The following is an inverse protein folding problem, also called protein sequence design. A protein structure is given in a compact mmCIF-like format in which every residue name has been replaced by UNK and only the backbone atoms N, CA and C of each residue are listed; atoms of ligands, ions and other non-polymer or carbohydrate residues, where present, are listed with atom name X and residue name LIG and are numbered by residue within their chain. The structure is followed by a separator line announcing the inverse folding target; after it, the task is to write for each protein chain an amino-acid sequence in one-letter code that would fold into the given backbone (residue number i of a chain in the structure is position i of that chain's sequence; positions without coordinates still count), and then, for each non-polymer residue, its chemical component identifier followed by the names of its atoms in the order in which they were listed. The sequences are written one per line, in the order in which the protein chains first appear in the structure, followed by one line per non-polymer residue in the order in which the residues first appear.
data_IF_405348586113
#
_entry.id   IF_405348586113
#
_cell.length_a   1.000
_cell.length_b   1.000
_cell.length_c   1.000
_cell.angle_alpha   90.00
_cell.angle_beta   90.00
_cell.angle_gamma   90.00
#
_symmetry.space_group_name_H-M   'P 1'
#
loop_
_entity.id
_entity.type
_entity.pdbx_description
1 polymer ?
#
# COMPACT_ATOMS: atom_id res chain seq x y z
N UNK A 1 22.19 -10.86 -12.86
CA UNK A 1 21.73 -9.22 -13.29
C UNK A 1 20.57 -9.72 -14.40
N UNK A 2 20.54 -10.41 -15.46
CA UNK A 2 19.76 -11.19 -16.46
C UNK A 2 18.58 -11.25 -15.93
N UNK A 3 18.49 -12.05 -14.74
CA UNK A 3 17.34 -12.29 -14.15
C UNK A 3 16.09 -11.11 -13.69
N UNK A 4 17.21 -10.47 -12.93
CA UNK A 4 16.05 -9.43 -12.60
C UNK A 4 15.81 -8.21 -12.95
N UNK A 5 16.91 -7.92 -14.47
CA UNK A 5 16.31 -7.14 -15.48
C UNK A 5 15.03 -7.81 -16.25
N UNK A 6 15.20 -9.03 -16.46
CA UNK A 6 13.75 -9.67 -17.01
C UNK A 6 12.58 -9.33 -16.14
N UNK A 7 12.52 -9.28 -15.05
CA UNK A 7 11.64 -9.14 -14.21
C UNK A 7 11.08 -8.27 -14.01
N UNK A 8 11.94 -6.53 -14.04
CA UNK A 8 11.38 -5.81 -14.04
C UNK A 8 10.92 -5.52 -15.38
N UNK A 9 11.46 -5.62 -16.65
CA UNK A 9 10.80 -5.47 -17.71
C UNK A 9 9.27 -6.14 -18.00
N UNK A 10 9.26 -7.52 -17.45
CA UNK A 10 7.98 -8.30 -17.32
C UNK A 10 6.88 -7.10 -16.63
N UNK A 11 7.19 -6.79 -15.63
CA UNK A 11 6.66 -6.07 -14.51
C UNK A 11 5.66 -4.70 -15.47
N UNK A 12 7.42 -4.01 -15.85
CA UNK A 12 6.48 -2.82 -16.57
C UNK A 12 5.86 -3.20 -17.89
N UNK A 13 5.90 -4.68 -18.67
CA UNK A 13 5.01 -5.18 -19.64
C UNK A 13 3.81 -5.46 -19.20
N UNK A 14 3.37 -5.84 -17.93
CA UNK A 14 2.38 -6.29 -17.71
C UNK A 14 1.44 -5.14 -17.29
N UNK A 15 2.19 -4.12 -16.45
CA UNK A 15 1.40 -2.72 -16.10
C UNK A 15 0.79 -2.22 -17.01
N UNK A 16 1.78 -1.95 -18.23
CA UNK A 16 1.44 -1.40 -19.60
C UNK A 16 0.49 -2.16 -20.27
N UNK A 17 0.31 -3.41 -20.46
CA UNK A 17 -0.94 -4.28 -21.23
C UNK A 17 -2.03 -3.96 -19.58
N UNK A 18 -1.97 -3.70 -19.01
CA UNK A 18 -3.05 -3.56 -17.96
C UNK A 18 -3.95 -2.34 -17.67
N UNK A 19 -2.79 -1.29 -18.36
CA UNK A 19 -3.25 -0.24 -18.65
C UNK A 19 -4.25 0.22 -20.11
N UNK A 20 -3.40 -0.77 -21.07
CA UNK A 20 -4.37 -0.59 -22.53
C UNK A 20 -5.33 -1.49 -22.21
N UNK A 21 -5.47 -2.40 -21.70
CA UNK A 21 -6.72 -3.12 -21.50
C UNK A 21 -7.72 -2.30 -20.88
N UNK A 22 -7.57 -1.76 -19.84
CA UNK A 22 -8.28 -0.66 -19.11
C UNK A 22 -8.65 0.81 -20.02
N UNK A 23 -7.97 1.32 -20.70
CA UNK A 23 -7.99 1.85 -21.50
C UNK A 23 -9.36 2.01 -22.58
N UNK A 24 -9.47 0.36 -23.21
CA UNK A 24 -10.35 0.45 -23.94
C UNK A 24 -11.93 0.85 -23.39
N UNK A 25 -12.19 0.39 -21.84
CA UNK A 25 -13.49 1.26 -21.26
C UNK A 25 -13.17 2.48 -20.91
N UNK A 26 -12.73 3.48 -21.95
CA UNK A 26 -12.42 5.34 -21.64
C UNK A 26 -13.27 6.00 -20.56
N UNK A 27 -14.23 5.75 -20.24
CA UNK A 27 -15.51 6.10 -19.25
C UNK A 27 -15.17 5.38 -18.26
N UNK A 28 -15.19 4.30 -18.10
CA UNK A 28 -14.38 3.53 -16.74
C UNK A 28 -13.18 4.07 -16.39
N UNK A 29 -12.24 4.03 -17.17
CA UNK A 29 -11.14 4.10 -17.00
C UNK A 29 -10.89 5.97 -16.40
N UNK A 30 -11.20 6.69 -16.64
CA UNK A 30 -11.53 8.21 -16.32
C UNK A 30 -12.30 8.38 -15.34
N UNK A 31 -14.04 7.87 -15.07
CA UNK A 31 -14.04 7.54 -13.84
C UNK A 31 -13.75 7.37 -12.75
N UNK A 32 -12.41 5.95 -12.77
CA UNK A 32 -11.82 4.89 -11.53
C UNK A 32 -10.75 6.44 -11.37
N UNK A 33 -10.36 7.10 -12.44
CA UNK A 33 -9.11 8.43 -11.64
C UNK A 33 -9.71 9.27 -11.14
N UNK A 34 -10.86 9.75 -11.97
CA UNK A 34 -11.13 11.09 -11.80
C UNK A 34 -12.20 11.00 -10.24
N UNK A 35 -13.06 10.19 -10.07
CA UNK A 35 -13.57 9.65 -8.67
C UNK A 35 -13.15 9.62 -7.46
N UNK A 36 -11.50 9.20 -8.07
CA UNK A 36 -10.89 8.98 -6.56
C UNK A 36 -10.20 10.26 -6.56
N UNK A 37 -9.84 10.99 -7.64
CA UNK A 37 -9.08 12.06 -7.70
C UNK A 37 -10.69 13.32 -6.24
N UNK A 38 -11.83 12.89 -6.94
CA UNK A 38 -12.93 13.81 -6.36
C UNK A 38 -13.09 13.14 -4.77
N UNK A 39 -12.64 11.75 -4.63
CA UNK A 39 -12.55 11.19 -3.09
C UNK A 39 -11.90 11.77 -2.19
N UNK A 40 -10.76 12.07 -2.69
CA UNK A 40 -9.24 12.46 -2.11
C UNK A 40 -9.37 13.94 -1.69
N UNK A 41 -10.21 15.01 -2.55
CA UNK A 41 -10.54 16.40 -2.56
C UNK A 41 -11.69 16.35 -1.17
N UNK A 42 -12.77 15.57 -1.43
CA UNK A 42 -13.50 15.60 0.09
C UNK A 42 -12.26 15.32 1.28
N UNK A 43 -11.53 14.52 1.30
CA UNK A 43 -10.68 14.34 2.38
C UNK A 43 -9.81 15.80 2.63
N UNK A 44 -9.51 16.34 1.53
CA UNK A 44 -8.58 17.67 1.55
C UNK A 44 -9.25 18.64 2.31
N UNK A 45 -10.32 18.97 1.93
CA UNK A 45 -11.36 19.97 2.35
C UNK A 45 -12.12 19.62 3.64
N UNK A 46 -11.72 18.26 4.00
CA UNK A 46 -12.48 18.34 5.30
C UNK A 46 -11.18 19.04 6.54
N UNK A 47 -9.80 18.59 5.96
CA UNK A 47 -8.77 18.98 6.81
C UNK A 47 -8.93 20.55 6.47
N UNK A 48 -9.12 21.43 5.35
CA UNK A 48 -9.28 22.91 5.26
C UNK A 48 -10.01 23.16 6.11
N UNK A 49 -11.67 22.85 6.17
CA UNK A 49 -12.61 23.31 7.02
C UNK A 49 -11.83 23.38 9.00
N UNK A 50 -11.27 21.81 9.18
CA UNK A 50 -11.08 21.81 10.39
C UNK A 50 -9.82 23.01 11.06
N UNK A 51 -9.01 23.07 10.03
CA UNK A 51 -8.01 23.81 10.75
C UNK A 51 -8.36 25.51 10.40
N UNK A 52 -9.06 25.49 9.53
CA UNK A 52 -9.51 26.89 9.91
C UNK A 52 -10.49 27.24 11.42
N UNK A 53 -10.69 26.19 11.68
CA UNK A 53 -11.54 26.25 13.34
C UNK A 53 -10.41 26.27 14.45
N UNK A 54 -9.39 24.97 13.76
CA UNK A 54 -8.23 24.71 14.85
C UNK A 54 -6.93 24.72 14.29
N UNK A 55 -6.53 25.98 14.30
CA UNK A 55 -5.32 26.45 13.85
C UNK A 55 -4.10 25.73 14.00
N UNK A 56 -3.99 24.55 14.99
CA UNK A 56 -3.05 24.11 15.52
C UNK A 56 -3.47 23.21 16.45
N UNK A 57 -3.14 21.71 16.37
CA UNK A 57 -3.51 20.13 17.36
C UNK A 57 -2.51 19.80 17.48
N UNK A 58 -2.11 19.63 18.80
CA UNK A 58 -0.81 18.43 19.55
C UNK A 58 1.04 18.97 18.30
N UNK A 59 0.75 20.33 18.24
CA UNK A 59 1.64 21.10 17.03
C UNK A 59 1.79 20.22 15.65
N UNK A 60 0.76 20.18 15.50
CA UNK A 60 -0.02 19.45 13.59
C UNK A 60 -0.18 20.96 13.42
N UNK A 61 -0.20 21.70 12.50
CA UNK A 61 -0.71 22.39 11.40
C UNK A 61 -1.35 21.88 10.57
N UNK A 62 -1.93 22.78 9.15
CA UNK A 62 -2.78 21.92 7.82
C UNK A 62 -1.76 21.84 7.32
N UNK A 63 -0.43 22.31 6.95
CA UNK A 63 0.57 21.94 6.18
C UNK A 63 1.29 20.65 6.55
N UNK A 64 0.77 20.01 7.64
CA UNK A 64 1.60 18.66 7.80
C UNK A 64 0.84 17.67 7.60
N UNK A 65 -0.97 18.05 7.74
CA UNK A 65 -1.95 17.18 7.29
C UNK A 65 -2.48 17.09 6.04
N UNK A 66 -1.44 18.04 5.17
CA UNK A 66 -1.77 18.14 3.32
C UNK A 66 -0.50 16.95 3.23
N UNK A 67 0.88 17.22 3.78
CA UNK A 67 1.55 16.38 3.80
C UNK A 67 1.55 15.38 3.97
N UNK A 68 1.11 14.60 5.36
CA UNK A 68 0.45 13.40 5.82
C UNK A 68 -0.42 13.06 4.40
N UNK A 69 -1.59 13.62 4.43
CA UNK A 69 -2.22 12.87 3.19
C UNK A 69 -2.15 13.05 1.67
N UNK A 70 -0.84 13.63 1.39
CA UNK A 70 0.27 13.51 0.05
C UNK A 70 0.90 12.47 0.25
N UNK A 71 1.25 11.36 1.31
CA UNK A 71 2.52 10.31 1.95
C UNK A 71 1.02 10.05 1.30
N UNK A 72 0.24 9.64 2.09
CA UNK A 72 -0.68 8.74 2.25
C UNK A 72 -1.22 8.23 0.54
N UNK A 73 -1.95 9.09 0.21
CA UNK A 73 -2.40 9.08 -1.70
C UNK A 73 -1.19 8.17 -2.36
N UNK A 74 -0.21 9.27 -2.06
CA UNK A 74 0.86 8.75 -3.17
C UNK A 74 1.67 7.26 -2.89
N UNK A 75 1.30 6.60 -1.75
CA UNK A 75 1.82 5.26 -1.15
C UNK A 75 1.04 4.63 -1.66
N UNK A 76 -0.53 4.66 -1.31
CA UNK A 76 -1.57 3.92 -1.45
C UNK A 76 -1.48 3.79 -3.20
N UNK A 77 -1.31 5.04 -3.79
CA UNK A 77 -1.85 4.62 -4.90
C UNK A 77 -0.59 4.08 -5.98
N UNK A 78 0.65 3.89 -5.44
CA UNK A 78 1.75 2.86 -5.50
C UNK A 78 1.19 1.36 -5.60
N UNK A 79 1.20 1.47 -4.65
CA UNK A 79 0.48 0.11 -4.18
C UNK A 79 -0.72 -0.66 -5.07
N UNK A 80 -1.69 0.29 -4.80
CA UNK A 80 -2.82 -0.18 -5.48
C UNK A 80 -2.77 0.21 -7.01
N UNK A 81 -1.89 0.68 -7.47
CA UNK A 81 -1.65 0.28 -9.30
C UNK A 81 -0.63 -0.70 -9.51
N UNK A 82 0.34 -1.17 -8.31
CA UNK A 82 1.14 -2.26 -8.65
C UNK A 82 0.78 -3.49 -8.07
N UNK A 83 -0.04 -3.53 -7.01
CA UNK A 83 -0.32 -4.70 -6.41
C UNK A 83 -1.30 -5.06 -5.36
N UNK A 84 -2.66 -4.65 -5.85
CA UNK A 84 -3.87 -4.42 -5.77
C UNK A 84 -4.64 -5.70 -5.63
N UNK A 85 -4.15 -6.77 -6.43
CA UNK A 85 -4.53 -8.25 -6.51
C UNK A 85 -3.86 -9.08 -5.43
N UNK A 86 -3.05 -8.76 -4.56
CA UNK A 86 -2.44 -8.88 -3.25
C UNK A 86 -4.16 -9.05 -2.15
N UNK A 87 -4.34 -8.00 -2.27
CA UNK A 87 -5.68 -8.09 -1.37
C UNK A 87 -7.07 -9.37 -2.00
N UNK A 88 -7.00 -10.30 -2.91
CA UNK A 88 -7.63 -11.25 -3.31
C UNK A 88 -6.77 -12.30 -2.77
N UNK A 89 -5.72 -12.45 -2.52
CA UNK A 89 -4.96 -13.50 -1.95
C UNK A 89 -5.52 -14.73 -1.07
N UNK A 90 -6.04 -14.23 -0.20
CA UNK A 90 -6.29 -15.30 0.84
C UNK A 90 -8.16 -15.74 1.02
N UNK A 91 -8.17 -15.10 -0.48
CA UNK A 91 -9.43 -15.89 -1.05
C UNK A 91 -9.37 -16.67 -2.34
N UNK A 92 -7.98 -16.49 -3.06
CA UNK A 92 -7.48 -17.74 -4.01
C UNK A 92 -6.81 -18.84 -3.29
N UNK A 93 -6.50 -18.39 -2.15
CA UNK A 93 -5.85 -19.46 -1.08
C UNK A 93 -7.41 -20.40 -0.69
N UNK A 94 -8.20 -19.61 0.08
CA UNK A 94 -9.18 -20.67 0.49
C UNK A 94 -10.43 -20.91 -0.69
N UNK A 95 -10.39 -21.07 -1.86
CA UNK A 95 -10.89 -21.34 -2.87
C UNK A 95 -10.14 -22.28 -4.11
N UNK A 96 -8.87 -22.41 -3.63
CA UNK A 96 -8.06 -23.58 -4.16
C UNK A 96 -7.91 -23.05 -5.98
N UNK A 97 -7.89 -21.54 -5.69
CA UNK A 97 -7.27 -20.95 -7.34
C UNK A 97 -5.85 -20.27 -7.28
N UNK A 98 -5.14 -20.60 -5.87
CA UNK A 98 -3.69 -20.24 -6.17
C UNK A 98 -3.02 -21.39 -7.31
N UNK A 99 -3.80 -22.84 -7.74
CA UNK A 99 -3.23 -23.80 -8.97
C UNK A 99 -3.23 -23.11 -9.92
N UNK A 100 -3.63 -22.02 -10.49
CA UNK A 100 -3.53 -21.29 -12.10
C UNK A 100 -1.92 -21.01 -11.27
N UNK A 101 -1.96 -19.74 -10.80
CA UNK A 101 -0.72 -19.49 -10.36
C UNK A 101 0.57 -20.33 -10.30
N UNK A 102 0.31 -21.03 -9.64
CA UNK A 102 1.57 -22.60 -9.38
C UNK A 102 1.97 -22.75 -10.79
N UNK A 103 1.16 -23.09 -11.76
CA UNK A 103 1.24 -23.56 -12.95
C UNK A 103 2.01 -22.59 -13.86
N UNK A 104 2.36 -21.49 -13.13
CA UNK A 104 3.14 -20.62 -14.53
C UNK A 104 4.37 -20.70 -14.07
N UNK A 105 5.28 -20.48 -14.71
CA UNK A 105 6.82 -20.75 -14.95
C UNK A 105 7.37 -19.71 -14.08
N UNK A 106 7.18 -18.88 -13.39
CA UNK A 106 7.92 -17.98 -12.36
C UNK A 106 7.53 -17.73 -10.60
N UNK A 107 7.83 -16.92 -9.86
CA UNK A 107 7.33 -16.83 -8.71
C UNK A 107 5.85 -16.53 -8.65
N UNK A 108 5.31 -17.29 -7.64
CA UNK A 108 3.95 -17.15 -7.52
C UNK A 108 3.55 -15.74 -7.02
N UNK A 109 4.30 -15.44 -5.70
CA UNK A 109 3.72 -13.98 -5.33
C UNK A 109 3.51 -12.64 -6.25
N UNK A 110 4.79 -12.97 -7.32
CA UNK A 110 4.88 -11.70 -8.01
C UNK A 110 3.64 -11.55 -9.41
N UNK A 111 3.81 -12.99 -9.75
CA UNK A 111 2.08 -13.34 -10.58
C UNK A 111 1.00 -12.54 -9.94
N UNK A 112 0.60 -13.10 -8.50
CA UNK A 112 -0.63 -12.89 -7.90
C UNK A 112 -0.69 -11.37 -7.27
N UNK A 113 0.68 -10.66 -7.40
CA UNK A 113 0.70 -9.02 -7.03
C UNK A 113 0.20 -8.44 -8.12
N UNK A 114 0.59 -9.14 -9.42
CA UNK A 114 0.53 -8.37 -10.87
C UNK A 114 -1.14 -8.83 -11.61
N UNK A 115 -1.31 -9.82 -11.31
CA UNK A 115 -2.47 -10.09 -11.56
C UNK A 115 -3.98 -9.35 -11.54
N UNK A 116 -3.60 -8.02 -10.99
CA UNK A 116 -5.10 -7.50 -10.78
C UNK A 116 -4.44 -5.94 -10.52
N UNK A 117 -4.54 -4.65 -11.36
CA UNK A 117 -4.15 -3.61 -10.77
C UNK A 117 -5.62 -2.84 -11.01
N UNK A 118 -5.43 -1.64 -9.85
CA UNK A 118 -6.19 -0.44 -9.35
C UNK A 118 -6.13 0.59 -9.91
N UNK A 119 -6.91 0.96 -11.10
CA UNK A 119 -6.60 2.40 -11.63
C UNK A 119 -6.65 3.65 -10.79
N UNK A 120 -8.04 3.34 -9.76
CA UNK A 120 -7.87 4.34 -8.63
C UNK A 120 -7.01 5.03 -8.43
N UNK A 121 -5.49 3.66 -8.23
CA UNK A 121 -4.26 4.34 -7.39
C UNK A 121 -3.73 5.01 -8.48
N UNK A 122 -4.07 5.18 -9.83
CA UNK A 122 -3.29 6.17 -10.12
C UNK A 122 -4.16 7.72 -10.11
N UNK A 123 -5.36 7.99 -9.97
CA UNK A 123 -6.07 8.70 -8.94
C UNK A 123 -4.99 9.37 -7.94
N UNK A 124 -5.10 8.36 -6.69
CA UNK A 124 -4.45 8.98 -5.71
C UNK A 124 -2.81 9.36 -5.60
N UNK A 125 -2.02 8.29 -7.02
CA UNK A 125 -0.90 8.98 -6.88
C UNK A 125 -0.51 10.25 -7.55
N UNK A 126 -1.69 10.80 -8.37
CA UNK A 126 -1.27 12.13 -9.13
C UNK A 126 -1.85 13.19 -8.13
N UNK A 127 -3.23 12.91 -7.52
CA UNK A 127 -3.31 14.06 -6.02
C UNK A 127 -2.67 14.04 -5.09
N UNK A 128 -2.26 13.06 -4.76
CA UNK A 128 -0.86 13.00 -3.48
C UNK A 128 0.46 13.83 -4.19
N UNK A 129 1.06 13.58 -5.44
CA UNK A 129 1.61 14.18 -5.59
C UNK A 129 1.53 16.17 -6.00
N UNK A 130 0.19 16.41 -6.72
CA UNK A 130 -0.61 17.70 -6.72
C UNK A 130 0.05 18.49 -5.25
N UNK A 131 -1.02 17.59 -4.15
CA UNK A 131 -0.77 18.04 -2.68
C UNK A 131 0.39 18.49 -2.57
N UNK A 132 1.58 17.51 -2.40
CA UNK A 132 2.52 18.03 -2.23
C UNK A 132 3.13 19.11 -2.91
N UNK A 133 2.80 19.00 -4.06
CA UNK A 133 3.46 20.58 -4.83
C UNK A 133 2.87 21.86 -4.54
N UNK A 134 1.59 21.68 -4.45
CA UNK A 134 0.37 23.08 -3.66
C UNK A 134 0.75 23.29 -2.38
N UNK A 135 0.89 22.62 -1.77
CA UNK A 135 0.42 23.17 -0.02
C UNK A 135 1.93 22.18 0.74
N UNK A 136 2.55 21.82 0.34
CA UNK A 136 4.26 21.87 0.66
C UNK A 136 5.52 22.74 0.21
N UNK A 137 6.24 23.07 0.70
CA UNK A 137 7.61 23.74 0.72
C UNK A 137 7.79 23.00 -0.30
N UNK A 138 8.20 22.93 -1.36
CA UNK A 138 9.17 21.90 -2.21
C UNK A 138 10.47 22.68 -2.53
N UNK A 139 11.30 21.76 -1.95
CA UNK A 139 12.65 22.07 -2.34
C UNK A 139 13.09 20.56 -3.06
N UNK A 140 14.57 21.07 -3.75
CA UNK A 140 15.23 19.73 -4.28
C UNK A 140 15.14 18.54 -3.76
N UNK A 141 15.85 18.73 -1.92
CA UNK A 141 15.64 17.59 -0.77
C UNK A 141 14.76 17.29 -0.89
N UNK A 142 13.34 17.72 -0.34
CA UNK A 142 12.10 17.32 0.37
C UNK A 142 11.47 16.78 -0.80
N UNK A 143 11.80 16.92 -2.07
CA UNK A 143 11.15 16.29 -2.87
C UNK A 143 11.74 15.37 -3.44
N UNK A 144 12.87 15.09 -3.32
CA UNK A 144 14.03 13.30 -3.59
C UNK A 144 13.45 13.20 -2.10
N UNK A 145 13.42 13.00 -0.89
CA UNK A 145 13.16 12.26 -0.04
C UNK A 145 11.48 11.47 -0.07
N UNK A 146 10.16 13.05 -0.20
CA UNK A 146 9.06 12.29 -0.55
C UNK A 146 9.11 11.39 -1.44
N UNK A 147 9.80 11.36 -2.92
CA UNK A 147 9.80 10.12 -3.42
C UNK A 147 10.44 8.71 -3.01
N UNK A 148 11.17 8.88 -2.16
CA UNK A 148 12.25 7.68 -1.50
C UNK A 148 11.31 7.02 -0.46
N UNK A 149 10.53 8.11 0.58
CA UNK A 149 9.98 7.42 1.67
C UNK A 149 8.57 7.17 1.11
N UNK A 150 7.91 7.72 -0.19
CA UNK A 150 6.97 7.30 -0.76
C UNK A 150 6.82 5.91 -1.11
N UNK A 151 8.31 5.62 -1.56
CA UNK A 151 8.42 3.80 -2.39
C UNK A 151 8.47 3.07 -1.11
N UNK A 152 9.59 3.32 -0.05
CA UNK A 152 9.36 2.57 1.05
C UNK A 152 8.37 2.08 1.86
N UNK A 153 7.16 3.15 2.08
CA UNK A 153 5.66 3.21 2.63
C UNK A 153 5.06 2.01 1.83
N UNK A 154 5.35 2.24 0.44
CA UNK A 154 4.18 1.25 -0.34
C UNK A 154 5.00 -0.10 0.02
N UNK A 155 6.86 -0.27 -0.16
CA UNK A 155 7.40 -1.23 0.19
C UNK A 155 6.35 -2.11 1.13
N UNK A 156 6.56 -1.12 2.47
CA UNK A 156 6.12 -1.78 3.69
C UNK A 156 4.61 -2.12 3.71
N UNK A 157 3.33 -1.26 3.04
CA UNK A 157 2.66 -1.65 2.80
C UNK A 157 2.13 -3.11 1.86
N UNK A 158 2.94 -3.47 1.00
CA UNK A 158 2.85 -4.14 0.53
C UNK A 158 3.48 -5.54 1.07
N UNK A 159 4.17 -4.88 1.92
CA UNK A 159 5.12 -6.42 2.94
C UNK A 159 4.00 -7.15 3.87
N UNK A 160 3.29 -5.73 4.19
CA UNK A 160 2.09 -5.95 5.48
C UNK A 160 0.51 -6.75 4.89
N UNK A 161 0.36 -6.39 3.15
CA UNK A 161 -0.54 -7.07 2.95
C UNK A 161 0.16 -8.39 2.43
N UNK A 162 0.90 -9.27 1.77
CA UNK A 162 1.49 -10.34 1.73
C UNK A 162 1.67 -10.94 3.20
N UNK A 163 1.83 -10.11 4.03
CA UNK A 163 2.23 -11.32 5.70
C UNK A 163 0.47 -11.33 6.08
N UNK A 164 -0.77 -10.55 5.48
CA UNK A 164 -1.90 -10.73 6.61
C UNK A 164 -2.54 -11.70 5.66
N UNK A 165 -2.26 -11.59 4.50
CA UNK A 165 -2.85 -12.34 3.15
C UNK A 165 -2.46 -13.91 3.39
N UNK A 166 -0.86 -13.85 3.43
CA UNK A 166 -0.33 -15.38 3.99
C UNK A 166 -1.28 -16.26 5.17
N UNK A 167 -1.66 -15.53 6.10
CA UNK A 167 -1.92 -16.38 7.03
C UNK A 167 -3.39 -17.18 6.76
N UNK A 168 -4.42 -16.88 5.60
CA UNK A 168 -4.89 -17.73 4.83
C UNK A 168 -3.95 -19.59 4.91
N UNK A 169 -3.14 -19.67 4.28
CA UNK A 169 -2.79 -20.95 4.47
C UNK A 169 -2.49 -21.49 6.00
N UNK A 170 -2.89 -21.11 6.90
CA UNK A 170 -2.74 -21.36 8.07
C UNK A 170 -3.72 -21.69 8.85
N UNK A 171 -4.78 -20.81 8.63
CA UNK A 171 -6.10 -20.74 9.23
C UNK A 171 -7.64 -20.96 8.53
N UNK A 172 -7.12 -21.05 6.68
CA UNK A 172 -8.29 -21.33 6.06
C UNK A 172 -9.30 -20.51 5.53
N UNK A 173 -9.92 -19.80 6.53
CA UNK A 173 -11.18 -18.19 6.55
C UNK A 173 -10.44 -17.39 7.57
N UNK A 174 -9.42 -16.20 6.39
CA UNK A 174 -8.91 -15.62 6.84
C UNK A 174 -8.85 -14.27 6.29
N UNK A 175 -10.13 -14.22 4.88
CA UNK A 175 -10.04 -12.95 3.82
C UNK A 175 -10.84 -12.12 4.66
N UNK A 176 -11.55 -12.18 5.37
CA UNK A 176 -12.77 -10.97 5.96
C UNK A 176 -11.23 -10.23 6.94
N UNK A 177 -10.79 -10.86 7.57
CA UNK A 177 -9.89 -10.77 8.62
C UNK A 177 -8.92 -9.75 8.15
N UNK A 178 -8.01 -10.23 7.15
CA UNK A 178 -6.96 -9.80 6.41
C UNK A 178 -7.40 -8.21 5.73
N UNK A 179 -8.64 -8.63 4.89
CA UNK A 179 -9.49 -7.34 3.99
C UNK A 179 -9.81 -6.04 5.58
N UNK A 180 -10.36 -6.65 6.72
CA UNK A 180 -10.32 -5.61 7.67
C UNK A 180 -9.03 -4.88 8.46
N UNK A 181 -7.83 -5.95 8.13
CA UNK A 181 -6.59 -5.26 8.77
C UNK A 181 -6.02 -4.43 7.48
N UNK A 182 -5.94 -4.19 6.23
CA UNK A 182 -5.49 -3.37 5.82
C UNK A 182 -6.65 -2.02 5.73
N UNK A 183 -7.70 -1.72 5.60
CA UNK A 183 -8.50 -1.05 5.78
C UNK A 183 -8.32 -0.15 7.19
N UNK A 184 -8.24 -0.97 8.51
CA UNK A 184 -7.84 -0.41 9.42
C UNK A 184 -6.22 0.08 9.36
N UNK A 185 -5.37 -0.05 8.40
CA UNK A 185 -4.34 0.41 8.47
C UNK A 185 -4.12 1.93 7.49
N UNK A 186 -5.27 2.03 6.20
CA UNK A 186 -5.58 2.79 6.08
C UNK A 186 -6.78 3.92 6.68
N UNK A 187 -7.22 3.59 7.11
CA UNK A 187 -8.18 4.52 8.52
C UNK A 187 -7.10 5.19 9.34
N UNK A 188 -6.05 4.32 9.82
CA UNK A 188 -5.43 5.03 10.83
C UNK A 188 -4.27 6.05 10.33
N UNK A 189 -3.93 5.73 9.19
CA UNK A 189 -3.21 6.26 8.02
C UNK A 189 -3.26 8.09 8.00
N UNK A 190 -4.59 7.42 7.80
CA UNK A 190 -5.45 9.29 7.56
C UNK A 190 -5.03 10.42 8.76
N UNK A 191 -4.65 10.15 9.66
CA UNK A 191 -4.44 11.02 11.07
C UNK A 191 -3.11 11.12 11.83
N UNK A 192 -3.06 12.15 12.23
CA UNK A 192 -2.00 12.46 12.93
C UNK A 192 -0.97 11.42 14.05
N UNK A 193 0.55 11.18 14.00
CA UNK A 193 0.79 10.51 15.32
C UNK A 193 0.22 10.51 16.67
N UNK A 194 0.07 11.53 16.17
CA UNK A 194 -0.15 12.54 17.92
C UNK A 194 -1.28 12.63 18.27
N UNK A 195 -2.23 12.37 17.60
CA UNK A 195 -3.58 11.68 17.62
C UNK A 195 -4.01 10.19 18.54
N UNK A 196 -2.95 9.23 18.68
CA UNK A 196 -3.10 8.03 18.92
C UNK A 196 -2.20 8.13 20.45
N UNK A 197 -3.05 7.62 21.69
CA UNK A 197 -2.35 7.76 22.90
C UNK A 197 -2.38 6.26 23.61
N UNK A 198 -1.80 6.09 24.26
CA UNK A 198 -1.78 4.69 25.28
C UNK A 198 -1.64 3.45 24.43
N UNK A 199 -2.62 2.27 24.24
CA UNK A 199 -2.55 1.16 23.56
C UNK A 199 -2.85 1.54 21.71
N UNK A 200 -3.24 2.45 21.52
CA UNK A 200 -3.80 2.72 20.15
C UNK A 200 -2.21 3.33 19.68
N UNK A 201 -1.30 3.87 20.70
CA UNK A 201 -0.01 4.18 19.81
C UNK A 201 0.67 2.75 19.65
N UNK A 202 0.32 1.63 20.16
CA UNK A 202 1.41 0.49 20.39
C UNK A 202 1.21 0.08 19.13
N UNK A 203 -0.62 -0.39 18.81
CA UNK A 203 -1.04 -0.81 17.82
C UNK A 203 -0.86 -0.29 16.40
N UNK A 204 -0.54 0.97 15.94
CA UNK A 204 -0.16 1.70 15.34
C UNK A 204 1.06 1.52 14.72
N UNK A 205 2.12 1.28 15.85
CA UNK A 205 3.79 0.67 15.46
C UNK A 205 3.69 -0.81 15.50
N UNK A 206 2.95 -1.37 16.20
CA UNK A 206 3.02 -3.27 15.98
C UNK A 206 2.63 -3.85 14.94
N UNK A 207 1.10 -3.95 15.10
CA UNK A 207 -0.11 -4.57 14.62
C UNK A 207 -0.10 -4.54 12.99
N UNK A 208 0.07 -2.94 13.04
CA UNK A 208 -0.29 -2.28 11.68
C UNK A 208 0.40 -1.90 10.58
N UNK A 209 1.73 -1.35 11.21
CA UNK A 209 2.81 -0.62 10.85
C UNK A 209 2.79 0.51 10.55
N UNK A 210 1.46 1.75 11.02
CA UNK A 210 0.72 2.93 10.41
C UNK A 210 1.73 3.95 10.56
N UNK A 211 2.78 3.53 11.98
CA UNK A 211 3.85 4.74 12.46
C UNK A 211 4.81 4.48 10.99
N UNK A 212 5.85 3.87 10.71
CA UNK A 212 6.02 3.71 9.44
C UNK A 212 5.90 4.05 8.41
N UNK A 213 4.65 3.71 7.61
CA UNK A 213 3.72 4.39 6.44
C UNK A 213 3.97 5.51 6.66
N UNK A 214 3.58 6.29 7.56
CA UNK A 214 3.20 7.38 7.88
C UNK A 214 3.67 8.76 8.46
N UNK A 215 4.03 8.50 9.62
CA UNK A 215 4.71 9.29 10.62
C UNK A 215 6.31 9.68 10.37
N UNK A 216 6.66 8.61 10.20
CA UNK A 216 8.48 8.49 10.11
C UNK A 216 8.51 8.98 8.73
N UNK A 217 7.91 9.08 7.28
CA UNK A 217 7.53 9.46 6.03
C UNK A 217 7.74 11.27 6.15
N UNK A 218 6.22 11.45 6.87
CA UNK A 218 5.78 13.00 7.09
C UNK A 218 7.28 14.03 7.96
N UNK A 219 7.83 13.14 9.04
CA UNK A 219 8.79 13.46 9.77
C UNK A 219 10.18 13.59 8.98
N UNK A 220 10.95 12.49 8.03
CA UNK A 220 11.57 12.81 7.09
C UNK A 220 11.90 13.57 5.89
N UNK A 221 9.97 14.02 5.32
CA UNK A 221 10.06 14.76 4.37
C UNK A 221 10.18 16.94 4.86
N UNK A 222 9.88 17.05 6.15
CA UNK A 222 9.65 18.01 6.84
C UNK A 222 11.59 18.72 7.37
N UNK A 223 12.42 17.23 8.28
CA UNK A 223 13.18 17.49 8.50
C UNK A 223 14.06 16.08 8.17
N UNK A 224 15.05 16.11 7.18
CA UNK A 224 15.59 14.83 6.65
C UNK A 224 16.77 14.39 7.80
N UNK A 225 16.45 13.20 8.10
CA UNK A 225 17.56 12.49 8.90
C UNK A 225 18.30 11.15 8.27
N UNK A 226 19.28 11.07 8.30
CA UNK A 226 19.73 9.75 7.53
C UNK A 226 19.52 8.65 8.40
N UNK A 227 19.43 8.75 9.73
CA UNK A 227 19.00 7.50 10.67
C UNK A 227 18.15 7.14 10.53
N UNK A 228 16.96 8.51 10.37
CA UNK A 228 15.24 7.76 10.41
C UNK A 228 15.05 7.63 8.93
N UNK A 229 15.87 7.38 7.79
CA UNK A 229 16.03 6.83 6.80
C UNK A 229 16.45 5.38 6.75
N UNK A 230 17.61 5.06 7.45
CA UNK A 230 17.97 4.05 7.75
C UNK A 230 16.96 3.14 8.18
N UNK A 231 15.91 3.64 9.70
CA UNK A 231 15.13 3.26 10.16
C UNK A 231 13.82 2.41 9.41
N UNK A 232 13.52 3.54 8.68
CA UNK A 232 12.26 2.73 7.96
C UNK A 232 12.23 2.12 6.63
N UNK A 233 14.41 2.21 6.20
CA UNK A 233 14.44 0.89 5.66
C UNK A 233 14.67 -0.65 5.94
N UNK A 234 15.05 -0.70 7.17
CA UNK A 234 15.76 -1.93 8.00
C UNK A 234 14.13 -2.54 8.26
N UNK A 235 13.54 -1.71 8.87
CA UNK A 235 11.90 -1.89 8.68
C UNK A 235 11.42 -2.43 8.11
N UNK A 236 11.80 -2.31 6.54
CA UNK A 236 10.67 -2.27 5.27
C UNK A 236 11.17 -4.16 4.83
N UNK A 237 12.31 -4.12 4.82
CA UNK A 237 13.25 -5.02 5.13
C UNK A 237 12.85 -5.90 5.76
N UNK A 238 13.06 -6.04 6.80
CA UNK A 238 12.79 -6.89 8.07
C UNK A 238 11.05 -7.87 8.13
N UNK A 239 9.90 -6.38 7.68
CA UNK A 239 8.38 -6.97 6.91
C UNK A 239 8.22 -7.19 6.03
N UNK A 240 9.45 -6.91 5.22
CA UNK A 240 9.47 -8.22 4.18
C UNK A 240 9.85 -9.49 3.90
N UNK A 241 10.95 -9.68 4.82
CA UNK A 241 11.52 -10.95 4.87
C UNK A 241 10.48 -11.61 5.73
N UNK A 242 9.75 -11.06 6.78
CA UNK A 242 9.41 -11.78 7.60
C UNK A 242 8.04 -12.25 6.76
N UNK A 243 7.04 -11.41 5.73
CA UNK A 243 6.06 -11.64 4.67
C UNK A 243 6.52 -12.96 3.81
N UNK A 244 7.64 -12.61 2.95
CA UNK A 244 8.02 -13.95 2.15
C UNK A 244 8.60 -15.22 2.83
N UNK A 245 8.81 -15.38 3.77
CA UNK A 245 9.10 -16.43 4.57
C UNK A 245 7.71 -17.10 5.04
N UNK A 246 6.56 -16.04 5.38
CA UNK A 246 5.36 -16.52 5.84
C UNK A 246 5.01 -17.34 4.57
N UNK A 247 4.74 -16.22 3.56
CA UNK A 247 3.95 -16.66 2.28
C UNK A 247 4.61 -18.06 1.93
N UNK A 248 6.65 -18.22 1.61
CA UNK A 248 6.68 -19.07 1.24
C UNK A 248 6.60 -20.81 2.03
N UNK A 249 6.27 -20.83 3.77
CA UNK A 249 6.01 -21.37 4.39
C UNK A 249 4.44 -22.27 4.38
N UNK A 250 3.64 -21.02 3.77
CA UNK A 250 2.32 -21.40 4.01
C UNK A 250 1.76 -22.18 2.29
N UNK A 251 2.67 -21.76 1.64
CA UNK A 251 2.89 -22.11 0.41
C UNK A 251 2.63 -23.76 0.17
N UNK A 252 3.94 -24.14 1.26
CA UNK A 252 4.38 -25.62 1.73
C UNK A 252 2.89 -26.32 2.29
N UNK A 253 2.58 -25.96 2.76
CA UNK A 253 1.03 -26.65 3.72
C UNK A 253 -0.30 -26.35 2.49
N UNK A 254 -0.18 -25.62 1.34
CA UNK A 254 -1.14 -25.19 0.45
C UNK A 254 -1.58 -26.72 0.00
N UNK A 255 -2.94 -27.19 0.04
CA UNK A 255 -3.59 -28.24 -0.57
C UNK A 255 -4.24 -28.06 -1.93
N UNK A 256 -4.47 -28.55 -2.72
CA UNK A 256 -5.24 -28.01 -3.99
C UNK A 256 -6.23 -28.15 -4.07
N UNK A 257 -7.00 -27.01 -4.88
CA UNK A 257 -8.25 -27.02 -4.71
C UNK A 257 -8.94 -28.08 -5.16
N UNK A 258 -8.83 -29.53 -5.95
CA UNK A 258 -9.01 -30.33 -6.58
C UNK A 258 -8.85 -31.43 -5.38
N UNK A 259 -8.76 -31.40 -4.04
CA UNK A 259 -8.74 -32.43 -2.73
C UNK A 259 -9.92 -31.97 -2.14
N UNK A 260 -10.49 -30.84 -2.33
CA UNK A 260 -11.11 -30.06 -1.62
C UNK A 260 -13.18 -30.00 -2.43
N UNK A 261 -12.81 -30.04 -3.95
CA UNK A 261 -14.07 -30.31 -4.71
C UNK A 261 -14.53 -32.05 -4.99
N UNK A 262 -13.50 -32.95 -4.05
CA UNK A 262 -13.83 -34.42 -3.48
C UNK A 262 -14.58 -34.50 -2.33
N UNK A 263 -14.65 -33.41 -1.64
CA UNK A 263 -15.23 -33.55 -0.07
C UNK A 263 -16.64 -33.31 -0.39
N UNK A 264 -17.20 -33.06 -1.60
CA UNK A 264 -18.73 -32.51 -0.98
C UNK A 264 -19.57 -33.29 -2.02
#
# INVERSE_FOLDING_TARGET
MKTLLTYLQLTVFILRQGLIAAMQYRVSFVMQIGGMIVNDIFWLLLWILYFQRFPEVNGWRFEDSALLLAISCTTFGIFMFMAWGLLDLARKIAQGELDYYLSMPRNTLWHVSLGRLALAGLGDLLFGIMVFLCFCRVTWQNGMVFVVVSLLAAWIVYSFVVLTQSICFFTGNFERAASHLFWTLVTFGLYPYSAFEGLLKIITVTLLPAYFIYAVPVRLVKVFSLRGLVEIGVFALALFALAVFTFNRGLRRYESGNSLALRR
#
